data_IF_919961997349
#
_entry.id   IF_919961997349
#
_cell.length_a   1.000
_cell.length_b   1.000
_cell.length_c   1.000
_cell.angle_alpha   90.00
_cell.angle_beta   90.00
_cell.angle_gamma   90.00
#
_symmetry.space_group_name_H-M   'P 1'
#
loop_
_entity.id
_entity.type
_entity.pdbx_description
1 polymer ?
#
# COMPACT_ATOMS: atom_id res chain seq x y z
N UNK A 1 -21.79 11.19 -14.52
CA UNK A 1 -20.51 10.20 -13.26
C UNK A 1 -19.89 9.29 -14.00
N UNK A 2 -18.63 8.85 -13.15
CA UNK A 2 -17.68 8.10 -13.21
C UNK A 2 -17.46 7.47 -11.85
N UNK A 3 -17.23 5.92 -11.97
CA UNK A 3 -17.64 5.32 -10.35
C UNK A 3 -16.15 4.69 -10.78
N UNK A 4 -14.99 4.81 -9.98
CA UNK A 4 -13.80 3.88 -10.05
C UNK A 4 -12.74 3.98 -8.90
N UNK A 5 -11.94 2.83 -8.77
CA UNK A 5 -10.87 3.18 -7.54
C UNK A 5 -10.08 4.20 -7.63
N UNK A 6 -9.18 4.25 -6.47
CA UNK A 6 -8.21 5.72 -6.22
C UNK A 6 -7.65 5.86 -6.92
N UNK A 7 -6.52 4.53 -7.94
CA UNK A 7 -5.77 4.35 -8.24
C UNK A 7 -6.14 4.47 -9.84
N UNK A 8 -7.66 5.17 -10.31
CA UNK A 8 -7.34 5.32 -11.87
C UNK A 8 -7.57 7.47 -11.63
N UNK A 9 -7.42 7.92 -10.07
CA UNK A 9 -7.89 9.07 -10.04
C UNK A 9 -5.90 9.14 -9.35
N UNK A 10 -5.52 8.70 -8.60
CA UNK A 10 -4.32 9.54 -8.25
C UNK A 10 -2.91 8.63 -8.38
N UNK A 11 -2.70 7.56 -9.15
CA UNK A 11 -1.81 6.70 -9.42
C UNK A 11 -1.03 7.48 -10.40
N UNK A 12 0.51 7.54 -10.37
CA UNK A 12 0.96 8.00 -11.60
C UNK A 12 0.89 7.14 -12.32
N UNK A 13 1.23 5.86 -12.53
CA UNK A 13 0.75 4.84 -13.36
C UNK A 13 -0.50 4.16 -14.10
N UNK A 14 -1.68 4.32 -13.41
CA UNK A 14 -2.84 4.00 -14.03
C UNK A 14 -3.65 4.71 -14.00
N UNK A 15 -3.95 6.50 -13.37
CA UNK A 15 -4.84 6.83 -13.58
C UNK A 15 -4.67 7.52 -15.23
N UNK A 16 -6.59 8.10 -15.30
CA UNK A 16 -7.15 7.48 -16.85
C UNK A 16 -6.78 8.98 -17.52
N UNK A 17 -5.61 8.83 -17.95
CA UNK A 17 -5.23 10.10 -19.29
C UNK A 17 -6.22 10.96 -19.82
N UNK A 18 -7.49 9.97 -20.26
CA UNK A 18 -7.95 10.88 -20.86
C UNK A 18 -9.01 11.81 -20.23
N UNK A 19 -9.17 11.77 -19.27
CA UNK A 19 -9.87 12.73 -18.10
C UNK A 19 -8.73 13.65 -17.50
N UNK A 20 -7.67 13.14 -17.35
CA UNK A 20 -6.31 13.95 -16.91
C UNK A 20 -5.48 14.69 -17.19
N UNK A 21 -6.09 14.88 -18.80
CA UNK A 21 -4.79 15.03 -20.22
C UNK A 21 -4.26 16.51 -19.94
N UNK A 22 -2.71 16.44 -20.25
CA UNK A 22 -2.22 17.88 -20.03
C UNK A 22 -2.94 19.50 -20.22
N UNK A 23 -2.84 19.75 -18.90
CA UNK A 23 -3.12 21.66 -18.63
C UNK A 23 -4.45 21.86 -18.70
N UNK A 24 -5.08 21.14 -18.44
CA UNK A 24 -7.13 21.48 -18.27
C UNK A 24 -7.57 21.07 -16.73
N UNK A 25 -7.90 22.09 -16.54
CA UNK A 25 -8.90 21.75 -14.95
C UNK A 25 -10.07 21.54 -15.86
N UNK A 26 -10.42 20.05 -15.55
CA UNK A 26 -11.87 20.07 -15.99
C UNK A 26 -13.08 20.15 -14.98
N UNK A 27 -13.78 19.95 -15.46
CA UNK A 27 -15.27 20.56 -14.67
C UNK A 27 -15.41 19.59 -13.82
N UNK A 28 -15.04 18.43 -13.00
CA UNK A 28 -15.46 17.85 -12.75
C UNK A 28 -14.87 17.95 -11.19
N UNK A 29 -15.79 17.16 -10.25
CA UNK A 29 -16.19 17.34 -8.92
C UNK A 29 -15.44 15.57 -8.20
N UNK A 30 -15.06 16.19 -7.26
CA UNK A 30 -14.54 14.80 -6.78
C UNK A 30 -15.16 14.31 -5.65
N UNK A 31 -15.98 12.92 -5.39
CA UNK A 31 -16.19 12.11 -4.57
C UNK A 31 -15.75 11.01 -3.63
N UNK A 32 -14.61 11.65 -2.90
CA UNK A 32 -14.08 10.40 -2.09
C UNK A 32 -14.61 9.96 -0.81
N UNK A 33 -15.09 8.58 -1.23
CA UNK A 33 -15.59 7.24 -0.16
C UNK A 33 -14.19 7.03 0.22
N UNK A 34 -14.80 6.69 2.23
CA UNK A 34 -13.58 6.01 2.72
C UNK A 34 -12.76 6.52 2.88
N UNK A 35 -12.29 8.11 2.52
CA UNK A 35 -11.54 8.58 2.32
C UNK A 35 -10.06 8.43 3.27
N UNK A 36 -10.41 7.69 4.68
CA UNK A 36 -9.37 7.62 5.69
C UNK A 36 -8.54 6.35 5.06
N UNK A 37 -8.86 5.68 3.64
CA UNK A 37 -8.21 4.78 3.29
C UNK A 37 -7.05 5.22 2.14
N UNK A 38 -7.50 6.45 1.55
CA UNK A 38 -6.73 6.99 0.83
C UNK A 38 -5.32 7.43 1.19
N UNK A 39 -4.95 8.05 2.63
CA UNK A 39 -3.73 8.13 3.04
C UNK A 39 -2.95 6.92 2.56
N UNK A 40 -3.09 5.98 3.19
CA UNK A 40 -2.33 4.40 3.09
C UNK A 40 -2.33 4.22 1.63
N UNK A 41 -3.26 4.07 0.79
CA UNK A 41 -3.01 3.96 -0.70
C UNK A 41 -2.14 5.22 -1.10
N UNK A 42 -2.00 6.78 -0.61
CA UNK A 42 -1.04 7.20 -1.12
C UNK A 42 0.09 6.80 -0.62
N UNK A 43 0.77 7.15 0.27
CA UNK A 43 1.60 6.39 0.57
C UNK A 43 1.96 5.04 -0.06
N UNK A 44 1.45 4.25 -0.21
CA UNK A 44 1.80 3.10 -0.91
C UNK A 44 2.38 3.50 -2.53
N UNK A 45 1.01 4.12 -3.45
CA UNK A 45 1.54 4.79 -4.87
C UNK A 45 2.46 5.72 -4.71
N UNK A 46 2.94 5.92 -3.77
CA UNK A 46 3.61 7.34 -4.21
C UNK A 46 5.43 6.89 -3.29
N UNK A 47 5.25 5.41 -3.26
CA UNK A 47 6.82 4.56 -2.84
C UNK A 47 6.80 3.81 -3.38
N UNK A 48 8.47 3.25 -3.69
CA UNK A 48 9.09 2.54 -4.59
C UNK A 48 10.33 2.28 -3.75
N UNK A 49 10.44 0.85 -4.23
CA UNK A 49 11.79 -0.27 -3.75
C UNK A 49 12.31 -0.73 -4.60
N UNK A 50 13.66 -1.20 -4.55
CA UNK A 50 14.46 -2.03 -5.30
C UNK A 50 14.80 -2.55 -4.28
N UNK A 51 14.91 -4.23 -4.90
CA UNK A 51 16.03 -5.39 -4.29
C UNK A 51 16.59 -5.17 -5.05
N UNK A 52 17.74 -6.18 -4.24
CA UNK A 52 19.20 -6.21 -4.50
C UNK A 52 18.99 -7.97 -5.38
N UNK A 53 18.20 -8.44 -4.89
CA UNK A 53 18.07 -9.88 -4.97
C UNK A 53 18.33 -9.82 -6.96
N UNK A 54 16.35 -8.95 -6.87
CA UNK A 54 16.00 -9.02 -8.02
C UNK A 54 17.14 -8.19 -9.07
N UNK A 55 17.82 -7.68 -9.06
CA UNK A 55 18.80 -6.95 -9.80
C UNK A 55 19.89 -8.35 -10.22
N UNK A 56 19.81 -8.80 -9.14
CA UNK A 56 21.18 -10.23 -9.67
C UNK A 56 20.35 -11.14 -10.33
N UNK A 57 19.18 -11.73 -10.25
CA UNK A 57 17.67 -12.66 -10.75
C UNK A 57 17.95 -12.27 -12.39
N UNK A 58 17.99 -11.02 -12.59
CA UNK A 58 17.85 -9.72 -13.63
C UNK A 58 19.23 -10.36 -14.70
N UNK A 59 20.26 -10.18 -13.52
CA UNK A 59 21.89 -9.73 -14.10
C UNK A 59 21.77 -11.22 -14.87
N UNK A 60 21.43 -12.36 -14.07
CA UNK A 60 21.71 -13.71 -14.37
C UNK A 60 21.04 -14.34 -15.64
N UNK A 61 19.69 -13.81 -15.53
CA UNK A 61 19.06 -14.13 -16.64
C UNK A 61 19.57 -13.49 -18.29
N UNK A 62 20.20 -12.46 -18.57
CA UNK A 62 20.12 -11.65 -19.89
C UNK A 62 21.97 -11.67 -19.46
N UNK A 63 22.67 -12.22 -18.69
CA UNK A 63 24.49 -12.40 -18.90
C UNK A 63 24.94 -12.77 -20.31
N UNK A 64 24.28 -13.73 -20.86
CA UNK A 64 24.90 -14.47 -22.16
C UNK A 64 24.18 -13.53 -23.20
N UNK A 65 23.15 -12.86 -23.30
CA UNK A 65 22.30 -12.28 -24.26
C UNK A 65 22.48 -10.77 -24.37
N UNK A 66 22.62 -9.95 -23.56
CA UNK A 66 23.15 -8.72 -23.00
C UNK A 66 24.07 -8.33 -21.92
N UNK A 67 25.24 -8.84 -22.72
CA UNK A 67 26.54 -8.71 -21.50
C UNK A 67 26.75 -7.23 -20.82
N UNK A 68 26.34 -5.88 -22.12
CA UNK A 68 26.47 -4.67 -21.30
C UNK A 68 25.30 -4.28 -19.95
N UNK A 69 24.16 -5.03 -20.64
CA UNK A 69 23.10 -4.65 -19.50
C UNK A 69 23.53 -5.70 -17.94
N UNK A 70 24.40 -6.61 -18.20
CA UNK A 70 24.16 -7.48 -17.10
C UNK A 70 25.58 -6.72 -16.44
N UNK A 71 26.85 -6.32 -17.14
CA UNK A 71 27.77 -4.99 -16.38
C UNK A 71 27.10 -3.74 -15.51
N UNK A 72 25.84 -3.18 -16.17
CA UNK A 72 25.15 -2.08 -15.85
C UNK A 72 24.56 -2.71 -14.52
N UNK A 73 23.64 -3.92 -14.18
CA UNK A 73 23.51 -4.72 -13.17
C UNK A 73 24.28 -5.15 -11.90
N UNK A 74 25.21 -5.63 -12.82
CA UNK A 74 26.54 -5.68 -11.59
C UNK A 74 27.27 -4.52 -10.39
N UNK A 75 27.12 -3.14 -12.02
CA UNK A 75 27.24 -1.65 -10.93
C UNK A 75 26.69 -1.41 -10.29
N UNK A 76 24.66 -1.57 -10.42
CA UNK A 76 23.86 -1.41 -9.43
C UNK A 76 24.07 -2.23 -8.12
N UNK A 77 24.40 -3.97 -8.00
CA UNK A 77 24.54 -4.75 -7.13
C UNK A 77 25.60 -4.27 -5.84
N UNK A 78 26.56 -4.07 -6.74
CA UNK A 78 27.72 -3.99 -6.44
C UNK A 78 27.78 -2.42 -4.93
N UNK A 79 27.02 -1.05 -5.44
CA UNK A 79 26.16 -0.05 -4.43
C UNK A 79 25.52 -0.58 -3.21
N UNK A 80 24.63 -1.41 -3.68
CA UNK A 80 23.34 -2.15 -3.00
C UNK A 80 24.07 -2.86 -1.87
N UNK A 81 24.83 -4.24 -2.42
CA UNK A 81 26.25 -4.56 -1.40
C UNK A 81 26.74 -3.59 -0.75
N UNK A 82 27.54 -2.97 -0.90
CA UNK A 82 28.27 -1.80 0.08
C UNK A 82 27.01 -1.14 1.31
N UNK A 83 25.66 -0.81 1.23
CA UNK A 83 25.00 -0.42 1.72
C UNK A 83 24.54 -1.64 2.67
N UNK A 84 24.24 -2.91 1.67
CA UNK A 84 24.05 -3.94 2.88
C UNK A 84 24.96 -4.50 4.30
N UNK A 85 26.60 -4.13 3.53
CA UNK A 85 27.36 -4.51 4.56
C UNK A 85 26.68 -3.48 6.03
N UNK A 86 26.58 -2.18 5.51
CA UNK A 86 26.33 -1.60 6.69
C UNK A 86 25.12 -1.49 7.19
N UNK A 87 24.47 -2.14 6.68
CA UNK A 87 22.71 -2.33 7.48
C UNK A 87 22.65 -3.85 8.36
N UNK A 88 22.29 -3.58 9.48
CA UNK A 88 22.24 -4.74 10.54
C UNK A 88 20.73 -5.04 10.46
N UNK A 89 19.38 -4.29 10.31
CA UNK A 89 18.28 -4.51 10.20
C UNK A 89 17.54 -3.49 9.51
N UNK A 90 17.60 -2.00 10.08
CA UNK A 90 17.37 -1.26 8.76
C UNK A 90 18.25 0.30 8.80
N UNK A 91 18.78 1.22 7.81
CA UNK A 91 19.18 2.45 8.16
C UNK A 91 18.92 3.20 7.10
N UNK A 92 18.41 4.53 7.67
CA UNK A 92 18.24 5.49 6.64
C UNK A 92 19.61 6.23 5.72
N UNK A 93 18.91 6.46 4.99
CA UNK A 93 19.87 7.19 3.65
C UNK A 93 19.75 8.45 3.31
N UNK A 94 20.96 9.56 3.61
CA UNK A 94 20.69 10.56 2.86
C UNK A 94 20.21 11.19 1.56
N UNK A 95 21.04 10.78 0.99
CA UNK A 95 20.62 10.28 -0.42
C UNK A 95 21.20 8.84 -1.31
N UNK A 96 20.29 8.76 -2.54
CA UNK A 96 20.56 7.36 -3.13
C UNK A 96 20.79 7.98 -4.82
N UNK A 97 21.53 8.80 -4.66
CA UNK A 97 21.92 9.89 -6.11
C UNK A 97 22.83 9.14 -6.95
N UNK A 98 24.22 7.88 -6.11
CA UNK A 98 24.76 7.21 -7.27
C UNK A 98 24.35 6.15 -7.39
N UNK A 99 23.06 5.61 -7.05
CA UNK A 99 22.32 4.55 -7.40
C UNK A 99 21.40 4.69 -8.44
N UNK A 100 20.48 5.76 -8.10
CA UNK A 100 19.82 6.62 -9.36
C UNK A 100 20.06 6.51 -10.89
N UNK A 101 21.22 7.30 -10.83
CA UNK A 101 22.40 7.09 -11.83
C UNK A 101 22.89 5.69 -12.81
N UNK A 102 22.94 4.98 -12.02
CA UNK A 102 23.36 3.73 -12.38
C UNK A 102 21.88 2.99 -13.02
N UNK A 103 20.78 3.22 -12.09
CA UNK A 103 19.63 2.45 -12.76
C UNK A 103 18.84 3.28 -13.63
N UNK A 104 19.41 4.44 -14.03
CA UNK A 104 19.24 5.19 -15.65
C UNK A 104 19.84 4.33 -16.65
N UNK A 105 21.42 4.29 -16.24
CA UNK A 105 22.10 3.26 -17.42
C UNK A 105 21.47 1.89 -17.55
N UNK A 106 20.72 1.56 -16.70
CA UNK A 106 20.07 -0.27 -16.80
C UNK A 106 19.25 -0.13 -17.78
N UNK A 107 18.27 1.24 -17.19
CA UNK A 107 16.99 1.68 -18.37
C UNK A 107 17.24 1.14 -19.28
N UNK A 108 18.52 1.81 -19.85
CA UNK A 108 18.73 2.79 -21.49
C UNK A 108 19.27 1.62 -22.20
N UNK A 109 20.11 0.52 -21.36
CA UNK A 109 20.05 -0.67 -22.12
C UNK A 109 19.15 -1.96 -21.75
N UNK A 110 18.16 -2.16 -20.96
CA UNK A 110 16.74 -3.25 -20.96
C UNK A 110 15.98 -2.48 -22.16
N UNK A 111 15.64 -1.04 -22.45
CA UNK A 111 15.35 -0.58 -23.73
C UNK A 111 15.62 -1.37 -24.33
N UNK A 112 17.08 -1.50 -25.08
CA UNK A 112 17.78 -1.82 -26.16
C UNK A 112 17.19 -3.70 -26.21
N UNK A 113 17.45 -4.07 -25.06
CA UNK A 113 17.51 -5.47 -25.15
C UNK A 113 15.56 -6.06 -25.20
N UNK A 114 14.80 -5.13 -24.60
CA UNK A 114 13.20 -5.38 -24.81
C UNK A 114 12.67 -5.00 -26.23
N UNK A 115 13.74 -4.42 -27.21
CA UNK A 115 13.33 -4.12 -28.73
C UNK A 115 13.87 -5.28 -29.47
N UNK A 116 15.04 -5.78 -28.92
CA UNK A 116 15.48 -7.02 -29.84
C UNK A 116 15.26 -7.91 -29.29
N UNK A 117 14.21 -8.49 -28.11
CA UNK A 117 14.21 -9.92 -27.15
C UNK A 117 13.17 -10.19 -27.75
N UNK A 118 13.13 -11.41 -28.28
CA UNK A 118 11.76 -12.16 -28.59
C UNK A 118 10.85 -12.67 -27.73
N UNK A 119 9.02 -12.67 -27.78
CA UNK A 119 8.25 -12.32 -26.54
C UNK A 119 8.60 -14.40 -26.23
N UNK A 120 8.37 -14.24 -24.60
CA UNK A 120 8.58 -15.46 -23.73
C UNK A 120 8.80 -14.84 -22.18
N UNK A 121 8.92 -16.06 -21.85
CA UNK A 121 9.40 -15.63 -20.37
C UNK A 121 10.25 -14.59 -19.79
N UNK A 122 11.27 -14.97 -20.60
CA UNK A 122 12.34 -14.00 -20.28
C UNK A 122 11.92 -12.68 -20.48
N UNK A 123 11.57 -12.31 -21.44
CA UNK A 123 11.41 -10.79 -21.90
C UNK A 123 10.18 -10.38 -21.28
N UNK A 124 8.98 -11.19 -20.30
CA UNK A 124 8.37 -10.80 -19.40
C UNK A 124 9.11 -10.78 -17.97
N UNK A 125 9.56 -11.26 -17.75
CA UNK A 125 10.59 -10.55 -16.41
C UNK A 125 11.40 -9.68 -16.39
N UNK A 126 11.76 -9.17 -17.57
CA UNK A 126 12.70 -8.50 -18.25
C UNK A 126 12.10 -7.08 -18.01
N UNK A 127 10.83 -7.39 -18.40
CA UNK A 127 9.82 -6.06 -18.49
C UNK A 127 9.47 -5.46 -17.30
N UNK A 128 9.10 -6.74 -16.81
CA UNK A 128 8.30 -6.67 -15.11
C UNK A 128 9.35 -5.54 -14.45
N UNK A 129 10.93 -5.86 -14.32
CA UNK A 129 12.15 -5.44 -13.67
C UNK A 129 12.00 -4.25 -14.45
N UNK A 130 12.01 -3.94 -15.40
CA UNK A 130 12.51 -2.40 -16.09
C UNK A 130 10.92 -1.46 -15.65
N UNK A 131 9.78 -2.35 -15.21
CA UNK A 131 8.74 -1.02 -14.98
C UNK A 131 9.15 -0.89 -13.50
N UNK A 132 9.18 -1.97 -12.58
CA UNK A 132 9.57 -1.55 -10.95
C UNK A 132 11.22 -0.45 -10.95
N UNK A 133 12.12 -0.28 -12.12
CA UNK A 133 12.90 0.56 -11.94
C UNK A 133 12.85 1.57 -12.59
N UNK A 134 11.82 1.86 -13.50
CA UNK A 134 11.13 2.93 -13.47
C UNK A 134 10.41 3.72 -12.75
N UNK A 135 9.22 2.98 -12.35
CA UNK A 135 8.61 3.29 -11.25
C UNK A 135 9.69 3.90 -9.67
N UNK A 136 10.78 3.36 -9.62
CA UNK A 136 11.68 4.02 -8.54
C UNK A 136 12.85 5.25 -8.91
N UNK A 137 12.84 5.46 -10.40
CA UNK A 137 13.10 6.62 -10.09
C UNK A 137 12.13 7.21 -10.76
N UNK A 138 10.60 7.76 -11.45
CA UNK A 138 9.76 8.26 -11.34
C UNK A 138 9.76 8.80 -9.78
N UNK A 139 9.95 8.04 -9.00
CA UNK A 139 9.52 8.55 -7.72
C UNK A 139 10.74 9.70 -6.78
N UNK A 140 12.10 8.86 -7.46
CA UNK A 140 13.47 9.94 -6.73
C UNK A 140 13.21 11.21 -7.76
N UNK A 141 12.48 11.35 -8.70
CA UNK A 141 12.51 12.90 -9.40
C UNK A 141 11.78 13.76 -8.22
N UNK A 142 10.35 12.73 -7.73
CA UNK A 142 9.69 13.97 -6.86
C UNK A 142 10.01 13.68 -5.56
N UNK A 143 11.35 13.43 -5.04
CA UNK A 143 11.70 13.37 -3.58
C UNK A 143 11.71 14.54 -3.36
N UNK A 144 11.19 14.66 -2.03
CA UNK A 144 10.98 16.13 -0.92
C UNK A 144 10.97 15.73 0.28
N UNK A 145 10.90 17.11 1.49
CA UNK A 145 10.71 16.55 2.99
C UNK A 145 9.70 15.50 3.43
N UNK A 146 9.15 14.95 2.36
CA UNK A 146 7.85 14.28 2.66
C UNK A 146 8.17 13.01 2.35
N UNK A 147 9.43 12.49 2.17
CA UNK A 147 9.99 11.08 1.38
C UNK A 147 11.55 10.80 3.11
N UNK A 148 11.15 9.34 3.27
CA UNK A 148 12.19 8.98 4.07
C UNK A 148 12.58 7.61 2.83
N UNK A 149 14.55 7.60 3.04
CA UNK A 149 15.06 6.63 2.21
C UNK A 149 15.54 6.21 3.15
N UNK A 150 15.35 4.65 2.89
CA UNK A 150 16.18 3.71 3.93
C UNK A 150 16.06 2.11 3.04
N UNK A 151 17.19 2.15 3.97
CA UNK A 151 17.53 0.38 3.54
C UNK A 151 17.37 -0.90 4.39
N UNK A 152 17.20 -1.61 3.99
CA UNK A 152 16.28 -2.98 4.69
C UNK A 152 16.94 -4.20 4.51
N UNK A 153 17.46 -4.87 5.98
CA UNK A 153 17.40 -6.33 5.37
C UNK A 153 15.81 -7.10 5.97
N UNK A 154 15.15 -7.45 4.88
CA UNK A 154 14.06 -8.28 5.36
C UNK A 154 14.38 -9.56 5.97
N UNK A 155 13.42 -10.33 6.89
CA UNK A 155 13.76 -11.39 7.93
C UNK A 155 14.14 -12.52 7.04
N UNK A 156 13.64 -12.82 5.60
CA UNK A 156 13.93 -13.46 4.58
C UNK A 156 15.42 -13.41 3.66
N UNK A 157 16.22 -12.33 4.39
CA UNK A 157 17.45 -11.95 4.07
C UNK A 157 17.61 -11.55 2.62
N UNK A 158 16.20 -10.98 1.91
CA UNK A 158 15.81 -9.75 0.63
C UNK A 158 16.69 -8.36 1.58
N UNK A 159 17.41 -8.28 1.02
CA UNK A 159 17.74 -6.70 0.48
C UNK A 159 17.49 -5.30 -0.07
N UNK A 160 16.73 -4.32 0.57
CA UNK A 160 15.79 -3.35 -0.27
C UNK A 160 16.81 -1.84 0.05
N UNK A 161 16.32 -1.21 -1.05
CA UNK A 161 16.64 0.06 -0.91
C UNK A 161 14.82 0.41 -1.03
N UNK A 162 14.15 1.41 -0.46
CA UNK A 162 12.98 2.19 0.09
C UNK A 162 13.13 3.94 -0.40
N UNK A 163 12.13 4.42 -1.24
CA UNK A 163 11.63 5.54 -1.04
C UNK A 163 10.48 5.68 -0.48
N UNK A 164 10.26 5.88 0.80
CA UNK A 164 9.19 6.14 1.72
C UNK A 164 8.56 7.14 1.88
N UNK A 165 7.21 7.00 0.97
CA UNK A 165 6.33 8.43 0.35
C UNK A 165 5.57 8.69 2.27
N UNK A 166 6.28 9.52 3.44
CA UNK A 166 5.43 9.58 4.81
C UNK A 166 4.17 10.49 4.73
N UNK A 167 4.26 11.37 4.01
CA UNK A 167 2.67 12.54 3.79
C UNK A 167 2.49 12.96 2.45
N UNK A 168 1.41 12.16 1.77
CA UNK A 168 1.07 12.00 0.60
C UNK A 168 0.23 13.04 -0.05
N UNK A 169 0.39 13.93 0.77
CA UNK A 169 -0.88 15.44 0.24
C UNK A 169 -0.40 15.98 -0.80
N UNK A 170 0.94 16.55 -1.07
CA UNK A 170 1.75 16.94 -2.27
C UNK A 170 1.40 16.15 -3.59
N UNK A 171 1.58 15.00 -2.92
CA UNK A 171 1.37 14.15 -4.43
C UNK A 171 -0.17 14.27 -4.97
N UNK A 172 -1.39 13.75 -3.82
CA UNK A 172 -2.62 14.06 -4.11
C UNK A 172 -2.99 15.13 -4.70
N UNK A 173 -2.48 16.48 -3.63
CA UNK A 173 -2.73 17.65 -4.35
C UNK A 173 -2.70 17.76 -5.68
N UNK A 174 -1.84 17.37 -6.54
CA UNK A 174 -1.63 17.63 -7.81
C UNK A 174 -2.27 17.19 -8.72
N UNK A 175 -3.10 15.59 -8.54
CA UNK A 175 -4.54 15.29 -8.51
C UNK A 175 -5.83 16.48 -8.73
N UNK A 176 -5.92 16.87 -7.40
CA UNK A 176 -7.20 17.14 -6.53
C UNK A 176 -7.32 18.81 -7.56
N UNK A 177 -6.37 19.07 -7.80
CA UNK A 177 -6.40 20.49 -8.46
C UNK A 177 -6.58 20.48 -10.30
N UNK A 178 -6.64 18.74 -10.60
CA UNK A 178 -7.31 18.82 -12.18
C UNK A 178 -9.13 18.76 -11.80
N UNK A 179 -9.52 19.23 -10.88
CA UNK A 179 -11.14 19.18 -9.97
C UNK A 179 -11.24 20.15 -9.90
N UNK A 180 -12.77 20.64 -10.00
CA UNK A 180 -13.18 22.18 -8.90
C UNK A 180 -13.05 22.48 -8.03
N UNK A 181 -13.18 20.60 -7.27
CA UNK A 181 -13.65 20.57 -5.76
C UNK A 181 -13.69 19.53 -5.79
N UNK A 182 -13.04 18.99 -3.94
CA UNK A 182 -13.15 17.44 -3.52
C UNK A 182 -13.97 17.41 -2.12
N UNK A 183 -14.56 16.68 -2.07
CA UNK A 183 -15.29 16.33 -1.01
C UNK A 183 -14.78 14.89 -0.12
N UNK A 184 -13.73 14.68 0.63
CA UNK A 184 -13.65 13.59 1.46
C UNK A 184 -14.32 13.40 2.35
N UNK A 185 -15.33 11.79 2.91
CA UNK A 185 -16.13 11.48 3.46
C UNK A 185 -15.81 10.45 3.80
N UNK A 186 -15.86 10.25 4.77
CA UNK A 186 -15.74 8.65 5.93
C UNK A 186 -16.51 8.69 7.01
N UNK A 187 -16.70 7.43 7.71
CA UNK A 187 -17.55 7.78 9.15
C UNK A 187 -16.42 7.55 10.26
N UNK A 188 -14.88 7.74 9.50
CA UNK A 188 -14.19 7.23 10.62
C UNK A 188 -12.69 8.26 10.60
N UNK A 189 -13.20 9.55 10.05
CA UNK A 189 -11.90 10.75 9.43
C UNK A 189 -11.57 11.52 10.62
N UNK A 190 -11.06 10.57 11.72
CA UNK A 190 -11.20 11.04 13.50
C UNK A 190 -9.65 10.84 14.36
N UNK A 191 -8.26 11.68 14.05
CA UNK A 191 -8.91 12.87 14.48
C UNK A 191 -9.03 13.75 12.94
N UNK A 192 -9.61 14.84 12.77
CA UNK A 192 -10.16 15.29 11.24
C UNK A 192 -8.52 15.98 11.21
N UNK A 193 -8.06 16.63 11.94
CA UNK A 193 -6.86 17.58 11.35
C UNK A 193 -5.60 16.53 11.60
N UNK A 194 -5.63 15.17 11.51
CA UNK A 194 -4.60 14.44 10.80
C UNK A 194 -5.03 14.44 9.64
N UNK A 195 -6.00 13.52 9.39
CA UNK A 195 -6.87 13.31 7.64
C UNK A 195 -6.31 14.88 6.80
N UNK A 196 -6.61 15.62 7.53
CA UNK A 196 -5.97 17.39 6.67
C UNK A 196 -4.78 17.61 5.79
N UNK A 197 -4.08 17.01 7.14
CA UNK A 197 -2.50 17.53 6.63
C UNK A 197 -2.22 15.90 5.66
N UNK A 198 -2.79 14.86 5.65
CA UNK A 198 -2.25 14.26 4.85
C UNK A 198 -3.25 13.70 3.33
N UNK A 199 -4.26 14.59 3.88
CA UNK A 199 -4.71 14.01 2.43
C UNK A 199 -5.04 15.77 1.15
N UNK A 200 -4.75 17.12 1.76
CA UNK A 200 -4.33 17.98 0.83
C UNK A 200 -3.37 18.82 1.85
N UNK A 201 -3.14 19.76 0.89
CA UNK A 201 -1.86 20.72 1.36
C UNK A 201 -2.72 22.24 1.63
N UNK A 202 -3.84 21.98 1.56
CA UNK A 202 -4.73 23.35 1.44
C UNK A 202 -5.10 23.53 3.32
N UNK A 203 -4.89 24.46 3.91
CA UNK A 203 -4.96 24.86 4.98
C UNK A 203 -6.57 25.29 5.24
N UNK A 204 -7.07 25.47 4.58
CA UNK A 204 -8.28 26.65 4.82
C UNK A 204 -9.64 25.78 4.30
N UNK A 205 -9.38 24.31 4.12
CA UNK A 205 -10.16 23.13 3.66
C UNK A 205 -11.22 23.22 4.93
N UNK A 206 -12.35 22.89 4.86
CA UNK A 206 -13.82 23.03 5.28
C UNK A 206 -14.02 21.34 6.62
N UNK A 207 -14.00 20.97 7.07
CA UNK A 207 -14.75 20.41 8.12
C UNK A 207 -15.87 20.16 8.43
N UNK A 208 -16.93 19.19 8.23
CA UNK A 208 -17.81 19.09 8.92
C UNK A 208 -18.06 17.58 9.66
N UNK A 209 -18.91 17.47 10.68
CA UNK A 209 -19.42 16.34 11.35
C UNK A 209 -20.34 16.28 11.44
N UNK A 210 -21.03 15.20 10.42
CA UNK A 210 -22.28 14.61 10.78
C UNK A 210 -22.39 13.83 11.23
N UNK A 211 -23.89 14.24 12.80
CA UNK A 211 -24.33 13.48 13.59
C UNK A 211 -24.81 12.34 12.82
N UNK A 212 -24.69 10.80 13.52
CA UNK A 212 -25.74 9.52 13.37
C UNK A 212 -27.04 9.70 13.24
N UNK A 213 -27.25 9.54 12.20
CA UNK A 213 -29.20 9.15 12.13
C UNK A 213 -29.69 8.45 12.75
N UNK A 214 -29.10 7.15 13.16
CA UNK A 214 -29.53 6.03 14.40
C UNK A 214 -29.04 6.63 15.33
N UNK A 215 -30.61 6.38 15.96
CA UNK A 215 -31.00 6.78 17.80
C UNK A 215 -30.02 5.78 18.43
N UNK A 216 -29.93 6.46 19.41
CA UNK A 216 -28.91 5.71 20.56
C UNK A 216 -29.42 4.67 21.10
N UNK A 217 -31.22 4.59 21.51
CA UNK A 217 -32.08 4.19 22.74
C UNK A 217 -31.99 2.87 21.77
N UNK A 218 -31.76 2.71 20.15
CA UNK A 218 -32.11 1.58 19.64
C UNK A 218 -30.82 0.64 19.67
N UNK A 219 -29.50 0.99 20.29
CA UNK A 219 -28.06 0.13 20.38
C UNK A 219 -28.03 -0.30 21.39
N UNK A 220 -28.24 -1.92 22.01
CA UNK A 220 -27.73 -2.41 22.87
C UNK A 220 -26.34 -2.96 22.95
N UNK A 221 -25.44 -2.47 23.77
CA UNK A 221 -24.17 -2.79 23.72
C UNK A 221 -23.78 -3.98 24.84
N UNK A 222 -23.31 -4.36 24.99
CA UNK A 222 -22.88 -5.42 25.73
C UNK A 222 -21.44 -6.20 25.76
N UNK A 223 -20.89 -6.51 26.81
CA UNK A 223 -19.41 -6.73 27.08
C UNK A 223 -19.23 -7.80 27.55
N UNK A 224 -18.55 -8.58 26.88
CA UNK A 224 -18.24 -10.43 27.62
C UNK A 224 -17.13 -10.22 28.77
N UNK A 225 -16.99 -10.21 29.36
CA UNK A 225 -15.82 -10.17 30.82
C UNK A 225 -14.69 -11.09 31.11
N UNK A 226 -15.45 -12.28 30.72
CA UNK A 226 -14.63 -13.66 30.68
C UNK A 226 -14.01 -14.68 29.58
N UNK A 227 -13.84 -13.04 28.59
CA UNK A 227 -13.57 -13.46 27.29
C UNK A 227 -12.58 -12.69 26.51
N UNK A 228 -11.37 -13.04 25.84
CA UNK A 228 -10.38 -12.32 25.38
C UNK A 228 -9.69 -12.68 24.09
N UNK A 229 -9.54 -11.66 23.29
CA UNK A 229 -8.59 -11.77 21.78
C UNK A 229 -6.99 -11.93 22.29
N UNK A 230 -6.85 -11.48 23.19
CA UNK A 230 -5.13 -11.22 23.44
C UNK A 230 -4.78 -12.69 23.12
N UNK A 231 -3.53 -12.61 22.49
CA UNK A 231 -3.09 -13.95 21.93
C UNK A 231 -2.47 -15.12 23.00
N UNK A 232 -2.36 -14.54 24.22
CA UNK A 232 -1.71 -15.60 25.47
C UNK A 232 -3.06 -16.24 25.92
N UNK A 233 -3.80 -15.66 25.80
CA UNK A 233 -5.07 -16.11 26.71
C UNK A 233 -5.81 -16.82 25.57
N UNK A 234 -5.63 -17.01 24.36
CA UNK A 234 -6.00 -18.17 23.80
C UNK A 234 -5.95 -19.33 23.50
N UNK A 235 -7.30 -20.32 23.73
CA UNK A 235 -6.88 -21.66 24.27
C UNK A 235 -8.54 -22.22 23.45
N UNK A 236 -8.43 -23.52 23.14
CA UNK A 236 -10.11 -24.56 22.76
C UNK A 236 -10.91 -23.78 23.73
N UNK A 237 -10.73 -23.61 24.90
CA UNK A 237 -11.99 -23.21 26.22
C UNK A 237 -12.45 -21.71 25.64
N UNK A 238 -11.22 -20.97 25.53
CA UNK A 238 -11.64 -19.31 24.96
C UNK A 238 -12.30 -19.31 23.75
N UNK A 239 -12.20 -20.89 23.20
CA UNK A 239 -12.56 -20.09 21.65
C UNK A 239 -14.21 -20.63 22.11
N UNK A 240 -14.24 -21.79 22.46
CA UNK A 240 -15.72 -22.49 22.43
C UNK A 240 -16.67 -21.35 23.73
N UNK A 241 -16.27 -20.45 24.39
CA UNK A 241 -16.64 -19.29 25.01
C UNK A 241 -17.55 -18.57 24.35
N UNK A 242 -16.85 -17.45 23.04
CA UNK A 242 -16.62 -17.46 22.12
C UNK A 242 -17.89 -17.97 20.98
N UNK A 243 -17.62 -18.83 20.87
CA UNK A 243 -19.10 -19.92 20.07
C UNK A 243 -20.13 -19.90 20.65
N UNK A 244 -20.21 -20.14 22.36
CA UNK A 244 -21.49 -20.15 23.09
C UNK A 244 -22.56 -18.77 23.48
N UNK A 245 -21.29 -17.45 23.55
CA UNK A 245 -21.93 -15.90 23.21
C UNK A 245 -22.24 -16.05 21.96
N UNK A 246 -21.57 -16.45 20.67
CA UNK A 246 -22.69 -16.10 19.46
C UNK A 246 -23.81 -17.10 19.30
N UNK A 247 -23.96 -18.51 19.78
CA UNK A 247 -24.95 -18.72 20.26
C UNK A 247 -26.23 -18.34 20.44
N UNK A 248 -25.72 -18.23 21.86
CA UNK A 248 -26.80 -17.19 22.30
C UNK A 248 -27.21 -15.94 22.24
N UNK A 249 -26.79 -15.06 21.20
CA UNK A 249 -27.10 -13.96 20.11
C UNK A 249 -28.30 -14.62 19.25
N UNK A 250 -27.51 -15.53 18.62
CA UNK A 250 -28.49 -16.02 17.36
C UNK A 250 -29.76 -16.56 17.59
N UNK A 251 -29.39 -18.00 18.55
CA UNK A 251 -30.82 -18.05 19.49
C UNK A 251 -32.07 -17.10 20.25
N UNK A 252 -31.58 -15.98 20.72
CA UNK A 252 -32.28 -14.62 21.03
C UNK A 252 -33.00 -14.32 20.48
N UNK A 253 -32.66 -14.03 18.64
CA UNK A 253 -33.29 -13.45 18.08
C UNK A 253 -33.53 -13.41 16.88
N UNK A 254 -33.97 -13.92 15.76
CA UNK A 254 -33.98 -14.47 14.58
C UNK A 254 -34.06 -13.10 14.01
N UNK A 255 -32.22 -13.37 13.02
CA UNK A 255 -32.21 -11.75 12.07
C UNK A 255 -30.93 -12.11 11.55
N UNK A 256 -30.16 -11.49 10.97
CA UNK A 256 -28.73 -11.28 10.08
C UNK A 256 -27.94 -10.70 11.33
N UNK A 257 -26.90 -11.15 11.48
CA UNK A 257 -25.91 -11.69 12.33
C UNK A 257 -24.29 -10.85 11.48
N UNK A 258 -23.48 -10.31 12.20
CA UNK A 258 -22.46 -10.30 11.35
C UNK A 258 -21.27 -10.11 12.85
N UNK A 259 -20.36 -10.95 12.86
CA UNK A 259 -19.09 -11.32 13.62
C UNK A 259 -17.72 -10.77 12.98
N UNK A 260 -17.26 -9.96 14.30
CA UNK A 260 -15.64 -9.59 13.71
C UNK A 260 -14.46 -10.13 14.74
N UNK A 261 -13.78 -10.75 13.75
CA UNK A 261 -12.55 -11.62 14.56
C UNK A 261 -11.26 -10.61 14.82
N UNK A 262 -9.96 -10.99 14.81
CA UNK A 262 -8.60 -10.71 14.99
C UNK A 262 -8.29 -11.08 14.10
N UNK A 263 -8.19 -11.91 13.65
CA UNK A 263 -7.81 -12.81 12.70
C UNK A 263 -8.63 -14.21 11.90
N UNK A 264 -8.22 -14.33 10.76
CA UNK A 264 -9.02 -15.83 9.81
C UNK A 264 -8.58 -16.81 10.72
N UNK A 265 -7.31 -17.22 11.25
CA UNK A 265 -6.98 -18.35 11.70
C UNK A 265 -7.80 -18.05 13.32
N UNK A 266 -7.87 -17.12 14.10
CA UNK A 266 -9.26 -17.29 15.41
C UNK A 266 -10.34 -17.16 14.54
N UNK A 267 -11.04 -16.95 13.91
CA UNK A 267 -12.36 -17.07 13.14
C UNK A 267 -12.51 -18.76 12.62
N UNK A 268 -11.28 -19.01 12.19
CA UNK A 268 -12.00 -20.87 11.81
C UNK A 268 -12.01 -21.26 13.23
N UNK A 269 -11.14 -21.21 14.40
CA UNK A 269 -11.07 -21.87 15.39
C UNK A 269 -12.21 -21.52 16.94
N UNK A 270 -13.01 -20.76 16.04
CA UNK A 270 -14.43 -20.30 17.10
C UNK A 270 -15.17 -20.97 16.03
N UNK A 271 -15.40 -21.12 14.89
CA UNK A 271 -16.09 -21.32 13.61
C UNK A 271 -16.37 -22.78 14.19
N UNK A 272 -15.51 -23.70 14.03
CA UNK A 272 -15.19 -24.96 14.63
C UNK A 272 -16.17 -25.30 15.84
N UNK A 273 -16.12 -24.78 16.82
CA UNK A 273 -16.23 -24.87 18.35
C UNK A 273 -17.57 -24.61 17.58
N UNK A 274 -18.23 -23.76 17.49
CA UNK A 274 -19.54 -23.15 16.82
C UNK A 274 -20.42 -24.19 16.16
N UNK A 275 -19.74 -24.89 15.15
CA UNK A 275 -20.56 -26.02 14.17
C UNK A 275 -20.17 -27.44 15.01
N UNK A 276 -19.82 -27.39 16.28
CA UNK A 276 -19.67 -28.73 17.37
C UNK A 276 -20.89 -28.24 18.57
N UNK A 277 -21.11 -26.85 18.73
CA UNK A 277 -22.19 -26.54 19.45
C UNK A 277 -23.54 -26.60 18.79
N UNK A 278 -23.85 -26.44 17.71
CA UNK A 278 -24.84 -27.02 16.51
C UNK A 278 -25.40 -28.10 16.44
N UNK A 279 -24.50 -29.17 16.73
CA UNK A 279 -24.86 -30.34 15.99
C UNK A 279 -25.13 -31.22 17.81
N UNK A 280 -25.16 -30.78 19.34
CA UNK A 280 -25.49 -31.27 20.46
C UNK A 280 -27.10 -30.67 20.74
#
# INVERSE_FOLDING_TARGET
AVICDYNYVFDPNAHLKRFFSDGGSGGYLFLIDEAHNLVERGREMYSAAIYKEDILSIRRLVKAEAPKLAKRLDECNKQLLELKKECETYQIQESVSHIALKLMNVIGEMEKYLEECEAGEKREQVLEFYFQVRDFLNIYDVLDENYVIYTELEAGGRFRLKLLCVNPSVNLQSYLEQGNSTIFFSATLLPIHYYKKLLSTETDDYAVYAESTFPEKHRLLLFGRDVSTKYTMRSEKMYERFAAYILQMVLGKTGNYMVFFPSYRFMEDVYACFMELLEQ
#
